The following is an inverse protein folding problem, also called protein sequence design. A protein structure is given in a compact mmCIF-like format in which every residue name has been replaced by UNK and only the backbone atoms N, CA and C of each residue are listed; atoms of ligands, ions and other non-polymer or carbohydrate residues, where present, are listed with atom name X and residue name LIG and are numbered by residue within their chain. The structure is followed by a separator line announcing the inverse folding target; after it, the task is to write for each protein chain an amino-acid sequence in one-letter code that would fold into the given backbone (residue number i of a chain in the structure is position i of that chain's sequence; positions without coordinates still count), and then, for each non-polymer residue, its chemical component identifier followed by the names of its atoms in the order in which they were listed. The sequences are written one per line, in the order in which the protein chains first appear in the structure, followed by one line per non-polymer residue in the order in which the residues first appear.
data_IF_436013775121
#
_entry.id   IF_436013775121
#
_cell.length_a   1.000
_cell.length_b   1.000
_cell.length_c   1.000
_cell.angle_alpha   90.00
_cell.angle_beta   90.00
_cell.angle_gamma   90.00
#
_symmetry.space_group_name_H-M   'P 1'
#
loop_
_entity.id
_entity.type
_entity.pdbx_description
1 polymer ?
#
# COMPACT_ATOMS: atom_id res chain seq x y z
N UNK A 1 -9.35 31.17 60.07
CA UNK A 1 -8.86 29.89 60.91
C UNK A 1 -9.27 28.79 59.87
N UNK A 2 -8.29 28.12 59.53
CA UNK A 2 -8.21 27.21 58.60
C UNK A 2 -9.09 25.94 58.25
N UNK A 3 -9.71 25.33 57.44
CA UNK A 3 -9.84 23.84 57.29
C UNK A 3 -10.11 23.84 55.93
N UNK A 4 -8.83 23.01 55.47
CA UNK A 4 -8.12 22.07 55.33
C UNK A 4 -9.36 20.44 55.21
N UNK A 5 -9.21 20.11 54.43
CA UNK A 5 -9.10 18.63 53.11
C UNK A 5 -9.84 18.69 51.55
N UNK A 6 -9.17 18.88 51.15
CA UNK A 6 -8.57 17.98 50.31
C UNK A 6 -8.90 17.90 49.07
N UNK A 7 -8.33 18.94 48.22
CA UNK A 7 -8.29 18.43 46.77
C UNK A 7 -7.31 17.46 46.14
N UNK A 8 -8.15 16.55 45.84
CA UNK A 8 -6.87 15.57 44.87
C UNK A 8 -6.27 15.94 44.04
N UNK A 9 -5.41 15.23 44.07
CA UNK A 9 -4.49 15.64 43.00
C UNK A 9 -4.71 16.74 41.42
N UNK A 10 -4.66 17.62 41.78
CA UNK A 10 -4.83 18.69 40.18
C UNK A 10 -4.35 18.14 39.14
N UNK A 11 -5.01 17.19 38.20
CA UNK A 11 -4.44 16.11 37.30
C UNK A 11 -3.54 17.72 36.32
N UNK A 12 -2.26 17.66 36.00
CA UNK A 12 -1.26 18.51 35.60
C UNK A 12 -2.20 18.93 34.25
N UNK A 13 -2.66 20.25 33.57
CA UNK A 13 -2.85 20.61 32.86
C UNK A 13 -1.50 20.32 31.90
N UNK A 14 -1.25 19.00 31.27
CA UNK A 14 -0.25 18.64 30.58
C UNK A 14 -0.01 20.04 29.82
N UNK A 15 1.40 20.38 29.47
CA UNK A 15 2.25 21.20 28.23
C UNK A 15 1.44 20.47 27.21
N UNK A 16 1.94 19.29 27.26
CA UNK A 16 1.82 18.52 26.05
C UNK A 16 0.50 18.65 25.04
N UNK A 17 -0.69 19.26 26.25
CA UNK A 17 -2.24 19.31 25.55
C UNK A 17 -1.91 20.47 24.57
N UNK A 18 -1.13 21.62 25.08
CA UNK A 18 -1.48 22.80 24.34
C UNK A 18 -1.19 22.99 23.10
N UNK A 19 -1.78 23.79 22.17
CA UNK A 19 -1.81 24.42 20.95
C UNK A 19 -2.58 22.82 19.87
N UNK A 20 -3.41 22.13 20.70
CA UNK A 20 -3.70 20.97 20.12
C UNK A 20 -5.78 22.03 19.82
N UNK A 21 -6.19 21.43 18.34
CA UNK A 21 -7.36 21.87 18.20
C UNK A 21 -8.23 20.61 19.01
N UNK A 22 -9.77 21.19 19.56
CA UNK A 22 -10.45 20.25 19.94
C UNK A 22 -10.58 18.80 20.24
N UNK A 23 -10.62 18.55 18.46
CA UNK A 23 -10.77 16.89 18.22
C UNK A 23 -9.18 16.43 17.98
N UNK A 24 -8.27 17.29 18.20
CA UNK A 24 -7.03 16.51 18.25
C UNK A 24 -6.92 16.62 19.54
N UNK A 25 -7.10 17.34 20.54
CA UNK A 25 -7.21 16.93 21.92
C UNK A 25 -8.16 15.73 22.77
N UNK A 26 -9.24 15.83 21.66
CA UNK A 26 -10.09 14.22 22.28
C UNK A 26 -9.28 12.91 21.50
N UNK A 27 -8.56 13.24 20.49
CA UNK A 27 -8.10 11.93 20.14
C UNK A 27 -6.66 11.78 20.58
N UNK A 28 -6.05 12.46 21.22
CA UNK A 28 -4.89 12.35 22.05
C UNK A 28 -5.31 12.01 23.84
N UNK A 29 -6.32 12.63 24.34
CA UNK A 29 -6.64 12.06 25.68
C UNK A 29 -7.59 10.52 25.76
N UNK A 30 -7.89 10.34 24.30
CA UNK A 30 -8.68 8.73 24.70
C UNK A 30 -8.28 7.91 24.92
N UNK A 31 -7.70 7.25 26.14
CA UNK A 31 -6.51 6.49 26.73
C UNK A 31 -6.99 4.93 26.28
N UNK A 32 -8.35 4.38 26.57
CA UNK A 32 -8.48 3.17 26.17
C UNK A 32 -9.66 2.41 25.13
N UNK A 33 -9.82 1.47 24.41
CA UNK A 33 -10.50 0.92 23.51
C UNK A 33 -9.73 1.27 22.32
N UNK A 34 -10.61 0.75 21.15
CA UNK A 34 -10.33 1.08 19.81
C UNK A 34 -10.72 2.76 19.76
N UNK A 35 -9.87 3.15 18.73
CA UNK A 35 -9.68 4.31 18.33
C UNK A 35 -9.58 4.75 16.68
N UNK A 36 -10.35 4.86 15.61
CA UNK A 36 -10.20 5.49 14.50
C UNK A 36 -10.42 6.86 14.67
N UNK A 37 -8.58 7.50 13.94
CA UNK A 37 -8.86 9.08 13.55
C UNK A 37 -9.00 9.20 12.04
N UNK A 38 -9.46 9.41 11.76
CA UNK A 38 -9.93 10.11 9.88
C UNK A 38 -9.36 11.29 9.68
N UNK A 39 -7.95 11.98 9.13
CA UNK A 39 -7.11 12.82 9.23
C UNK A 39 -6.67 13.31 7.41
N UNK A 40 -7.16 14.23 7.52
CA UNK A 40 -6.39 14.50 5.65
C UNK A 40 -5.06 14.96 5.83
N UNK A 41 -4.41 15.13 4.71
CA UNK A 41 -3.33 15.81 4.28
C UNK A 41 -3.33 16.61 5.22
N UNK A 42 -1.86 17.43 5.85
CA UNK A 42 -1.54 18.21 6.74
C UNK A 42 -2.37 18.58 7.92
N UNK A 43 -3.22 17.72 8.52
CA UNK A 43 -4.10 17.64 9.24
C UNK A 43 -3.33 17.43 10.90
N UNK A 44 -1.73 17.08 10.95
CA UNK A 44 -1.58 17.13 12.10
C UNK A 44 -1.72 15.52 12.08
N UNK A 45 -2.11 14.72 11.55
CA UNK A 45 -1.89 13.10 12.38
C UNK A 45 -0.71 12.71 12.80
N UNK A 46 0.47 13.16 12.26
CA UNK A 46 1.83 12.74 13.33
C UNK A 46 1.98 13.22 14.51
N UNK A 47 1.67 14.49 14.84
CA UNK A 47 1.46 15.40 15.61
C UNK A 47 0.43 14.63 16.88
N UNK A 48 -0.82 14.18 16.71
CA UNK A 48 -1.69 13.71 17.46
C UNK A 48 -0.97 12.50 17.87
N UNK A 49 -0.45 11.56 17.12
CA UNK A 49 0.24 10.36 17.53
C UNK A 49 1.25 10.39 18.21
N UNK A 50 2.18 11.16 17.80
CA UNK A 50 3.72 11.89 19.21
C UNK A 50 3.03 12.32 20.24
N UNK A 51 1.90 13.11 20.53
CA UNK A 51 1.01 13.62 21.56
C UNK A 51 0.57 12.49 22.29
N UNK A 52 0.10 11.76 21.40
CA UNK A 52 -0.91 10.55 22.33
C UNK A 52 0.22 9.50 23.25
N UNK A 53 0.97 9.04 22.76
CA UNK A 53 2.19 8.25 22.75
C UNK A 53 2.75 8.89 24.16
N UNK A 54 3.42 10.60 23.96
CA UNK A 54 3.49 11.24 25.18
C UNK A 54 2.78 11.35 26.01
N UNK A 55 1.59 11.20 26.00
CA UNK A 55 0.32 11.50 27.24
C UNK A 55 -0.06 9.94 27.45
N UNK A 56 0.09 8.96 27.28
CA UNK A 56 0.35 7.81 27.21
C UNK A 56 1.40 7.22 28.68
N UNK A 57 2.68 7.58 28.44
CA UNK A 57 3.93 7.57 29.07
C UNK A 57 3.63 8.75 30.21
N UNK A 58 3.39 9.93 30.26
CA UNK A 58 3.68 11.06 30.89
C UNK A 58 2.70 11.13 32.11
N UNK A 59 1.04 10.79 31.40
CA UNK A 59 0.22 11.24 32.13
C UNK A 59 -0.44 10.19 32.92
N UNK A 60 -0.18 9.04 31.82
CA UNK A 60 -1.41 7.75 32.75
C UNK A 60 0.12 6.61 32.74
N UNK A 61 1.40 6.98 32.87
CA UNK A 61 1.95 5.95 33.45
C UNK A 61 2.19 4.85 32.76
N UNK A 62 1.92 4.77 31.39
CA UNK A 62 2.49 3.75 30.56
C UNK A 62 3.42 3.45 30.24
N UNK A 63 3.78 1.90 30.50
CA UNK A 63 5.09 1.91 30.25
C UNK A 63 5.61 1.94 28.89
N UNK A 64 6.94 2.93 27.91
CA UNK A 64 7.39 2.92 26.72
C UNK A 64 7.27 1.25 26.00
N UNK A 65 7.56 0.61 26.57
CA UNK A 65 7.83 -0.85 26.19
C UNK A 65 7.03 -1.85 26.09
N UNK A 66 5.27 -1.22 26.55
CA UNK A 66 4.00 -1.70 26.33
C UNK A 66 3.33 -0.90 25.24
N UNK A 67 3.88 -0.36 24.40
CA UNK A 67 3.38 0.68 23.21
C UNK A 67 4.42 0.07 22.33
N UNK A 68 3.28 -0.24 20.85
CA UNK A 68 3.59 -0.27 19.44
C UNK A 68 3.27 1.24 18.46
N UNK A 69 3.96 1.26 18.25
CA UNK A 69 3.81 2.49 17.12
C UNK A 69 4.21 2.05 15.64
N UNK A 70 3.57 1.82 14.65
CA UNK A 70 4.09 1.19 13.61
C UNK A 70 3.76 1.81 12.78
N UNK A 71 4.45 2.38 11.55
CA UNK A 71 4.55 3.24 10.35
C UNK A 71 4.97 2.76 9.04
N UNK A 72 4.45 2.94 8.05
CA UNK A 72 4.69 2.84 6.71
C UNK A 72 6.46 2.74 6.17
N UNK A 73 6.97 3.53 6.25
CA UNK A 73 8.24 4.09 5.85
C UNK A 73 9.32 4.56 7.41
N UNK A 74 10.63 3.58 6.87
CA UNK A 74 11.25 4.04 7.93
C UNK A 74 12.03 5.24 7.87
N UNK A 75 11.65 5.69 7.24
CA UNK A 75 11.98 7.99 7.88
C UNK A 75 10.90 8.00 8.70
N UNK A 76 9.98 7.78 8.10
CA UNK A 76 8.01 7.92 9.13
C UNK A 76 8.65 7.80 10.68
N UNK A 77 9.22 6.31 10.91
CA UNK A 77 9.23 5.69 12.22
C UNK A 77 10.30 6.41 12.63
N UNK A 78 11.63 7.00 11.71
CA UNK A 78 12.86 7.08 12.73
C UNK A 78 12.33 9.31 13.04
N UNK A 79 11.47 9.72 12.09
CA UNK A 79 10.88 11.46 12.41
C UNK A 79 9.87 11.15 13.47
N UNK A 80 8.85 9.50 13.59
CA UNK A 80 7.88 9.44 15.03
C UNK A 80 9.04 9.89 16.25
N UNK A 81 9.86 8.71 15.88
CA UNK A 81 10.70 8.22 17.16
C UNK A 81 11.23 9.13 17.76
N UNK A 82 12.13 10.38 16.76
CA UNK A 82 12.84 11.48 17.48
C UNK A 82 11.56 12.80 18.07
N UNK A 83 10.29 12.66 17.45
CA UNK A 83 9.06 13.82 18.09
C UNK A 83 8.89 13.07 19.73
N UNK A 84 8.94 12.15 19.43
CA UNK A 84 8.33 11.31 20.87
C UNK A 84 9.61 11.82 21.78
N UNK A 85 10.56 11.22 21.35
CA UNK A 85 11.92 11.51 22.05
C UNK A 85 12.02 12.78 22.83
N UNK A 86 11.71 14.06 21.58
CA UNK A 86 11.79 15.28 22.40
C UNK A 86 10.38 15.37 23.51
N UNK A 87 9.50 14.64 23.64
CA UNK A 87 8.44 14.73 24.99
C UNK A 87 8.51 13.73 25.99
N UNK A 88 9.30 12.82 25.86
CA UNK A 88 9.32 12.08 27.04
C UNK A 88 10.88 11.58 27.27
N UNK A 89 11.73 12.19 26.68
CA UNK A 89 12.94 11.43 26.77
C UNK A 89 13.25 10.68 25.98
N UNK A 90 14.77 10.31 26.58
CA UNK A 90 15.56 9.19 25.56
C UNK A 90 14.78 7.08 25.67
N UNK A 91 13.91 7.62 26.61
CA UNK A 91 13.43 6.13 26.90
C UNK A 91 12.70 5.83 25.93
N UNK A 92 11.97 6.93 24.50
CA UNK A 92 11.32 6.66 23.25
C UNK A 92 12.79 6.01 22.54
N UNK A 93 14.09 5.97 22.68
CA UNK A 93 14.80 4.81 22.10
C UNK A 93 14.71 3.57 21.78
N UNK A 94 14.41 3.44 23.18
CA UNK A 94 14.04 1.72 23.00
C UNK A 94 12.54 1.27 23.09
N UNK A 95 11.67 2.06 22.37
CA UNK A 95 10.18 1.53 22.17
C UNK A 95 10.56 1.52 20.84
N UNK A 96 9.23 0.29 21.01
CA UNK A 96 9.03 -0.33 19.63
C UNK A 96 8.19 0.85 18.20
N UNK A 97 9.25 1.92 17.73
CA UNK A 97 8.20 2.68 16.95
C UNK A 97 9.00 2.44 15.76
N UNK A 98 8.46 1.45 14.57
CA UNK A 98 9.08 0.90 13.86
C UNK A 98 8.27 0.54 12.30
N UNK A 99 8.54 0.25 11.19
CA UNK A 99 8.05 -0.46 10.02
C UNK A 99 7.16 -1.63 10.09
N UNK A 100 6.40 -2.07 9.78
CA UNK A 100 5.47 -3.62 10.02
C UNK A 100 6.99 -4.68 9.92
N UNK A 101 7.45 -4.43 8.64
CA UNK A 101 8.47 -5.40 8.19
C UNK A 101 9.81 -5.05 9.80
N UNK A 102 10.08 -4.22 10.04
CA UNK A 102 10.70 -3.82 11.09
C UNK A 102 10.31 -4.68 12.17
N UNK A 103 9.04 -4.34 12.65
CA UNK A 103 8.20 -5.52 13.64
C UNK A 103 8.60 -6.86 13.78
N UNK A 104 7.92 -7.41 12.70
CA UNK A 104 7.99 -8.87 12.18
C UNK A 104 9.43 -9.42 12.26
N UNK A 105 10.24 -8.48 11.44
CA UNK A 105 11.90 -9.27 12.00
C UNK A 105 12.14 -9.35 13.15
N UNK A 106 12.26 -8.10 14.18
CA UNK A 106 12.11 -8.63 15.91
C UNK A 106 11.32 -9.58 16.43
N UNK A 107 10.33 -9.75 15.87
CA UNK A 107 9.48 -11.10 16.45
C UNK A 107 10.31 -12.30 15.73
N UNK A 108 10.35 -12.34 14.69
CA UNK A 108 10.71 -13.34 13.64
C UNK A 108 12.17 -13.99 14.22
N UNK A 109 13.21 -13.06 14.42
CA UNK A 109 14.55 -13.51 14.75
C UNK A 109 14.11 -13.87 16.20
N UNK A 110 13.11 -13.32 17.10
CA UNK A 110 13.18 -14.13 18.34
C UNK A 110 12.75 -15.36 18.22
N UNK A 111 11.24 -15.69 17.46
CA UNK A 111 10.55 -16.93 17.92
C UNK A 111 10.14 -17.62 16.00
N UNK A 112 11.13 -17.34 15.47
CA UNK A 112 10.80 -17.93 13.86
C UNK A 112 11.40 -19.53 13.67
N UNK A 113 12.47 -19.80 14.97
CA UNK A 113 12.54 -21.21 14.78
C UNK A 113 11.66 -21.90 15.29
N UNK A 114 10.56 -21.29 15.92
CA UNK A 114 9.36 -22.36 15.89
C UNK A 114 8.76 -22.67 14.75
N UNK A 115 9.52 -21.58 13.63
CA UNK A 115 8.68 -22.16 12.18
C UNK A 115 9.42 -22.91 11.26
N UNK A 116 10.79 -23.27 11.81
CA UNK A 116 11.62 -23.71 11.49
C UNK A 116 12.92 -23.12 10.54
N UNK A 117 12.40 -21.48 10.76
CA UNK A 117 13.54 -20.43 10.00
C UNK A 117 14.78 -20.32 11.58
N UNK A 118 15.88 -20.24 10.34
CA UNK A 118 17.04 -19.88 11.72
C UNK A 118 16.91 -18.32 12.43
N UNK A 119 17.49 -17.69 13.26
CA UNK A 119 17.42 -16.55 14.27
C UNK A 119 17.98 -16.14 13.28
N UNK A 120 18.92 -16.26 12.06
CA UNK A 120 19.90 -15.86 11.35
C UNK A 120 19.46 -15.68 10.11
N UNK A 121 18.20 -16.02 9.70
CA UNK A 121 17.62 -15.67 8.60
C UNK A 121 18.16 -14.77 7.48
N UNK A 122 18.33 -14.90 6.56
CA UNK A 122 18.31 -14.21 5.26
C UNK A 122 17.67 -13.25 4.79
N UNK A 123 17.17 -11.92 4.55
CA UNK A 123 15.95 -11.83 4.10
C UNK A 123 16.52 -11.03 2.61
N UNK A 124 16.07 -11.67 1.31
CA UNK A 124 16.16 -11.34 -0.27
C UNK A 124 14.75 -10.26 -0.16
N UNK A 125 16.01 -9.32 -1.09
CA UNK A 125 15.42 -8.55 -1.67
C UNK A 125 15.00 -8.93 -3.27
N UNK A 126 14.07 -7.81 -4.03
CA UNK A 126 13.29 -8.47 -4.80
C UNK A 126 13.99 -8.70 -6.55
N UNK A 127 15.33 -9.07 -6.20
CA UNK A 127 16.16 -9.16 -7.09
C UNK A 127 16.62 -11.01 -6.91
N UNK A 128 16.88 -10.74 -5.39
CA UNK A 128 16.86 -12.55 -5.30
C UNK A 128 15.77 -13.09 -5.44
N UNK A 129 14.36 -12.48 -4.94
CA UNK A 129 13.56 -13.53 -5.17
C UNK A 129 13.02 -13.71 -6.69
N UNK A 130 12.96 -12.65 -7.33
CA UNK A 130 13.08 -12.95 -8.90
C UNK A 130 13.69 -14.00 -9.80
N UNK A 131 15.39 -13.92 -8.77
CA UNK A 131 15.99 -15.08 -9.78
C UNK A 131 15.65 -16.08 -9.00
N UNK A 132 15.26 -16.72 -7.74
CA UNK A 132 14.92 -17.78 -7.00
C UNK A 132 13.25 -18.52 -7.96
N UNK A 133 12.85 -17.64 -8.27
CA UNK A 133 11.71 -17.69 -9.15
C UNK A 133 11.95 -18.07 -10.56
N UNK A 134 12.98 -17.84 -11.03
CA UNK A 134 13.28 -18.32 -12.28
C UNK A 134 13.96 -19.59 -12.50
N UNK A 135 14.56 -19.74 -10.98
CA UNK A 135 15.09 -21.20 -10.80
C UNK A 135 14.12 -22.40 -10.41
N UNK A 136 12.96 -21.58 -9.80
CA UNK A 136 11.89 -22.96 -9.52
C UNK A 136 11.16 -23.30 -11.16
N UNK A 137 10.85 -21.86 -11.64
CA UNK A 137 10.43 -22.22 -13.63
C UNK A 137 11.26 -23.01 -14.38
N UNK A 138 12.42 -22.87 -13.89
CA UNK A 138 13.33 -24.12 -15.07
C UNK A 138 13.43 -25.31 -15.31
N UNK A 139 13.43 -25.25 -13.16
CA UNK A 139 13.58 -26.75 -12.94
C UNK A 139 12.12 -27.52 -12.75
N UNK A 140 11.19 -26.70 -12.84
CA UNK A 140 9.73 -27.02 -12.98
C UNK A 140 9.51 -27.59 -14.77
N UNK A 141 10.25 -27.28 -15.64
CA UNK A 141 10.61 -27.55 -17.41
C UNK A 141 9.33 -26.46 -17.54
N UNK A 142 9.21 -25.52 -17.00
CA UNK A 142 8.46 -24.45 -17.40
C UNK A 142 8.97 -23.75 -18.79
N UNK A 143 8.24 -22.85 -19.19
CA UNK A 143 8.95 -22.27 -20.49
C UNK A 143 8.77 -20.61 -19.96
N UNK A 144 10.16 -20.22 -20.11
CA UNK A 144 10.75 -18.55 -18.94
C UNK A 144 9.91 -17.58 -19.58
N UNK A 145 9.57 -17.80 -21.43
CA UNK A 145 8.69 -16.54 -22.17
C UNK A 145 7.46 -16.75 -22.08
N UNK A 146 6.90 -17.91 -21.70
CA UNK A 146 5.37 -18.02 -20.95
C UNK A 146 5.17 -17.80 -19.83
N UNK A 147 5.94 -17.74 -18.90
CA UNK A 147 6.41 -17.91 -17.50
C UNK A 147 7.51 -16.84 -17.26
N UNK A 148 7.19 -15.75 -17.21
CA UNK A 148 8.43 -14.54 -16.85
C UNK A 148 8.68 -14.68 -15.73
N UNK A 149 10.10 -14.54 -14.76
CA UNK A 149 10.37 -15.15 -13.39
C UNK A 149 9.04 -13.72 -12.71
N UNK A 150 9.66 -12.27 -13.15
CA UNK A 150 8.69 -11.24 -12.45
C UNK A 150 7.42 -11.17 -12.68
N UNK A 151 7.04 -11.80 -13.62
CA UNK A 151 5.45 -11.90 -13.44
C UNK A 151 5.03 -12.94 -12.39
N UNK A 152 5.35 -14.19 -12.77
CA UNK A 152 5.39 -15.10 -11.87
C UNK A 152 5.41 -15.15 -10.17
N UNK A 153 6.72 -14.26 -10.10
CA UNK A 153 6.76 -13.69 -8.59
C UNK A 153 6.03 -12.67 -8.47
N UNK A 154 5.71 -11.66 -8.82
CA UNK A 154 3.99 -10.70 -8.71
C UNK A 154 2.89 -11.61 -8.16
N UNK A 155 2.50 -12.46 -8.92
CA UNK A 155 1.82 -13.40 -8.81
C UNK A 155 1.98 -14.00 -7.61
N UNK A 156 2.71 -14.62 -6.95
CA UNK A 156 3.21 -15.00 -5.82
C UNK A 156 3.16 -13.99 -4.63
N UNK A 157 3.98 -12.62 -4.75
CA UNK A 157 3.43 -11.42 -3.87
C UNK A 157 2.51 -11.31 -3.60
N UNK A 158 1.65 -11.05 -4.54
CA UNK A 158 -0.18 -10.62 -4.32
C UNK A 158 -0.84 -11.92 -3.74
N UNK A 159 -0.61 -12.85 -3.60
CA UNK A 159 -0.98 -14.14 -3.20
C UNK A 159 -0.67 -14.12 -1.82
N UNK A 160 0.33 -14.02 -1.41
CA UNK A 160 0.87 -13.66 0.15
C UNK A 160 0.02 -12.41 0.51
N UNK A 161 0.23 -11.06 -0.25
CA UNK A 161 -0.40 -9.76 1.08
C UNK A 161 -1.77 -10.18 0.69
N UNK A 162 -2.43 -11.06 0.35
CA UNK A 162 -3.78 -11.83 0.40
C UNK A 162 -4.20 -12.51 1.47
N UNK A 163 -2.86 -12.93 2.05
CA UNK A 163 -2.76 -14.26 2.96
C UNK A 163 -3.10 -15.56 2.79
N UNK A 164 -2.59 -15.50 1.39
CA UNK A 164 -2.98 -17.06 0.92
C UNK A 164 -1.40 -17.91 0.89
N UNK A 165 -1.82 -19.17 1.67
CA UNK A 165 -0.75 -20.17 0.99
C UNK A 165 -0.77 -20.47 0.00
N UNK A 166 0.42 -21.39 -0.47
CA UNK A 166 0.39 -22.44 -1.53
C UNK A 166 -0.75 -22.97 -2.06
N UNK A 167 -0.98 -23.61 -0.86
CA UNK A 167 -2.14 -24.97 -1.02
C UNK A 167 -3.83 -23.66 -1.39
N UNK A 168 -3.88 -22.85 -1.00
CA UNK A 168 -5.07 -21.94 -0.99
C UNK A 168 -5.36 -21.29 -2.24
N UNK A 169 -3.89 -20.74 -2.64
CA UNK A 169 -3.73 -20.32 -3.70
C UNK A 169 -3.70 -21.12 -5.35
N UNK A 170 -3.66 -22.23 -5.05
CA UNK A 170 -3.80 -23.55 -6.07
C UNK A 170 -5.51 -24.25 -6.21
N UNK A 171 -6.03 -23.69 -4.44
CA UNK A 171 -7.57 -24.26 -4.38
C UNK A 171 -7.89 -23.18 -5.65
N UNK A 172 -7.84 -21.85 -5.38
CA UNK A 172 -8.73 -20.85 -5.94
C UNK A 172 -7.78 -20.69 -7.66
N UNK A 173 -6.87 -21.53 -7.91
CA UNK A 173 -6.23 -21.38 -9.61
C UNK A 173 -7.51 -22.06 -10.45
N UNK A 174 -8.06 -21.00 -11.16
CA UNK A 174 -9.27 -21.47 -11.99
C UNK A 174 -8.77 -21.52 -13.62
N UNK A 175 -7.43 -21.14 -13.90
CA UNK A 175 -6.93 -21.75 -14.79
C UNK A 175 -5.59 -22.41 -15.05
N UNK A 176 -5.13 -23.05 -16.22
CA UNK A 176 -3.80 -24.02 -15.85
C UNK A 176 -2.43 -23.08 -15.64
N UNK A 177 -2.97 -21.76 -16.20
CA UNK A 177 -1.81 -21.11 -15.99
C UNK A 177 -1.26 -20.20 -14.23
N UNK A 178 -2.54 -20.41 -13.46
CA UNK A 178 -2.43 -20.28 -11.77
C UNK A 178 -2.15 -21.52 -11.32
N UNK A 179 -2.89 -22.70 -12.22
CA UNK A 179 -2.16 -24.11 -11.36
C UNK A 179 -0.47 -24.15 -11.35
N UNK A 180 -0.06 -23.52 -12.64
CA UNK A 180 1.16 -23.69 -12.77
C UNK A 180 1.92 -22.54 -11.67
N UNK A 181 1.38 -21.57 -12.00
CA UNK A 181 2.07 -20.59 -10.84
C UNK A 181 2.27 -21.30 -9.34
N UNK A 182 0.92 -21.76 -8.96
CA UNK A 182 0.99 -22.56 -7.61
C UNK A 182 2.17 -23.71 -7.25
N UNK A 183 2.47 -24.55 -8.72
CA UNK A 183 3.42 -25.25 -8.41
C UNK A 183 4.27 -24.63 -7.95
N UNK A 184 5.12 -23.68 -8.82
CA UNK A 184 6.19 -22.62 -8.41
C UNK A 184 6.32 -21.84 -7.06
N UNK A 185 4.93 -21.73 -6.42
CA UNK A 185 4.77 -21.22 -5.13
C UNK A 185 5.42 -22.23 -4.19
N UNK A 186 4.53 -23.32 -4.23
CA UNK A 186 5.06 -24.21 -3.44
C UNK A 186 6.85 -24.40 -3.81
N UNK A 187 7.25 -24.92 -4.81
CA UNK A 187 8.89 -25.05 -4.86
C UNK A 187 9.47 -24.00 -4.57
N UNK A 188 8.93 -22.52 -4.78
CA UNK A 188 10.19 -21.21 -3.89
C UNK A 188 9.58 -21.40 -2.71
N UNK A 189 8.54 -21.40 -1.93
CA UNK A 189 8.60 -21.35 -0.51
C UNK A 189 9.21 -22.48 0.23
N UNK A 190 9.51 -23.34 -0.09
CA UNK A 190 10.51 -24.57 -0.33
C UNK A 190 11.81 -24.54 -0.01
N UNK A 191 12.31 -24.12 -1.24
CA UNK A 191 13.64 -23.61 -1.21
C UNK A 191 13.93 -22.14 0.03
N UNK A 192 13.19 -21.29 -0.19
CA UNK A 192 13.48 -19.93 0.61
C UNK A 192 13.40 -21.03 2.21
N UNK A 193 13.01 -22.01 2.82
CA UNK A 193 12.71 -22.36 4.13
C UNK A 193 13.93 -23.34 4.26
N UNK A 194 14.35 -23.65 3.09
CA UNK A 194 15.68 -24.83 3.00
C UNK A 194 16.90 -23.95 3.15
N UNK A 195 16.97 -22.28 2.54
CA UNK A 195 17.98 -21.88 2.39
C UNK A 195 18.49 -21.18 3.85
N UNK A 196 17.31 -21.31 4.76
CA UNK A 196 16.96 -20.39 5.88
C UNK A 196 16.73 -18.54 5.65
N UNK A 197 16.23 -18.87 4.55
CA UNK A 197 15.99 -17.14 3.78
C UNK A 197 14.20 -17.07 3.74
N UNK A 198 13.76 -15.51 3.73
CA UNK A 198 12.37 -15.15 3.85
C UNK A 198 12.90 -14.25 2.59
N UNK A 199 11.78 -13.26 1.97
CA UNK A 199 11.24 -12.49 1.03
C UNK A 199 10.99 -11.33 1.88
N UNK A 200 10.43 -9.97 1.62
CA UNK A 200 9.28 -8.90 2.35
C UNK A 200 8.27 -9.47 2.82
N UNK A 201 7.63 -10.33 1.73
CA UNK A 201 5.96 -10.50 1.81
C UNK A 201 6.40 -11.59 3.04
N UNK A 202 7.08 -12.53 2.77
CA UNK A 202 6.96 -13.63 3.79
C UNK A 202 7.42 -13.00 5.20
N UNK A 203 8.25 -12.06 5.96
CA UNK A 203 8.01 -11.64 7.38
C UNK A 203 6.90 -11.17 7.97
N UNK A 204 5.84 -10.83 6.92
CA UNK A 204 4.49 -10.20 7.11
C UNK A 204 3.60 -11.72 7.42
N UNK A 205 3.26 -12.94 6.01
CA UNK A 205 2.88 -14.14 6.23
C UNK A 205 3.30 -15.02 7.10
N UNK A 206 4.95 -15.25 7.84
CA UNK A 206 5.47 -16.08 8.31
C UNK A 206 4.88 -15.60 9.93
N UNK A 207 4.99 -13.93 9.91
CA UNK A 207 4.37 -13.46 11.67
C UNK A 207 3.41 -13.54 11.74
N UNK A 208 2.04 -13.72 10.93
CA UNK A 208 0.95 -14.40 11.26
C UNK A 208 0.73 -15.68 11.34
N UNK A 209 1.30 -16.42 10.75
CA UNK A 209 1.30 -17.46 10.43
C UNK A 209 1.89 -18.20 11.90
N UNK A 210 3.21 -17.54 12.25
CA UNK A 210 3.50 -18.09 13.81
C UNK A 210 2.53 -17.86 15.15
N UNK A 211 1.96 -16.63 14.90
CA UNK A 211 0.77 -16.12 15.57
C UNK A 211 -0.50 -17.23 15.82
N UNK A 212 -0.53 -17.64 14.42
CA UNK A 212 -1.87 -18.69 14.51
C UNK A 212 -1.43 -20.28 15.24
N UNK A 213 0.04 -20.80 14.45
CA UNK A 213 0.21 -21.82 14.67
C UNK A 213 1.11 -21.65 16.90
N UNK A 214 1.51 -20.86 16.63
CA UNK A 214 2.11 -20.67 18.35
C UNK A 214 1.44 -19.60 19.32
N UNK A 215 0.05 -19.98 20.16
CA UNK A 215 -0.55 -19.19 20.20
C UNK A 215 0.36 -18.23 21.73
N UNK A 216 1.03 -19.20 22.01
CA UNK A 216 1.72 -18.78 23.25
C UNK A 216 2.81 -17.43 22.71
N UNK A 217 2.92 -17.65 21.32
CA UNK A 217 4.23 -16.71 21.28
C UNK A 217 3.07 -15.44 21.22
N UNK A 218 2.26 -15.34 20.56
CA UNK A 218 1.19 -14.65 20.51
C UNK A 218 0.59 -13.61 21.76
N UNK A 219 0.53 -14.76 22.64
CA UNK A 219 -0.01 -14.10 24.20
C UNK A 219 1.49 -13.71 24.36
N UNK A 220 2.55 -13.97 24.37
CA UNK A 220 3.56 -13.21 25.08
C UNK A 220 3.53 -11.29 24.33
N UNK A 221 3.58 -11.74 23.20
CA UNK A 221 3.20 -10.17 22.21
C UNK A 221 1.74 -9.64 22.75
N UNK A 222 0.79 -10.31 22.93
CA UNK A 222 -0.28 -9.47 23.76
C UNK A 222 -0.40 -9.00 24.89
N UNK A 223 0.36 -9.61 25.95
CA UNK A 223 0.48 -9.24 27.26
C UNK A 223 1.61 -7.73 27.40
N UNK A 224 2.49 -8.11 26.08
CA UNK A 224 3.93 -6.53 26.08
C UNK A 224 3.21 -5.46 25.50
N UNK A 225 2.48 -5.68 24.54
CA UNK A 225 1.80 -4.40 23.68
C UNK A 225 0.21 -3.86 24.19
N UNK A 226 0.02 -3.30 25.45
CA UNK A 226 -1.21 -2.82 26.31
C UNK A 226 -1.42 -1.44 24.93
N UNK A 227 -1.06 -1.44 24.36
CA UNK A 227 -1.25 -0.19 23.31
C UNK A 227 -1.02 -0.32 22.35
N UNK A 228 -1.69 -0.26 20.90
CA UNK A 228 -0.77 -0.71 19.25
C UNK A 228 -1.39 0.89 18.61
N UNK A 229 -0.57 1.37 17.67
CA UNK A 229 -0.58 2.62 17.18
C UNK A 229 -0.38 2.60 15.50
N UNK A 230 -0.94 2.76 14.43
CA UNK A 230 -0.96 2.52 13.29
C UNK A 230 -1.22 3.85 12.79
N UNK A 231 -0.18 4.40 11.61
CA UNK A 231 0.21 5.09 11.22
C UNK A 231 -0.27 5.07 9.20
N UNK A 232 -0.98 5.98 8.79
CA UNK A 232 -1.29 5.17 6.96
C UNK A 232 -2.15 4.22 7.35
N UNK A 233 -2.92 3.85 8.44
CA UNK A 233 -3.34 2.68 7.96
C UNK A 233 -4.17 2.31 6.43
N UNK A 234 -4.81 3.18 5.76
CA UNK A 234 -5.57 3.28 4.55
C UNK A 234 -4.14 2.56 3.15
N UNK A 235 -2.96 2.46 3.96
CA UNK A 235 -2.26 1.63 3.00
C UNK A 235 -1.84 -0.12 3.19
N UNK A 236 -2.88 -0.26 4.45
CA UNK A 236 -2.13 -1.56 5.05
C UNK A 236 -3.20 -2.26 3.70
N UNK A 237 -2.14 -3.56 4.11
CA UNK A 237 -2.90 -5.05 3.32
C UNK A 237 -3.53 -6.31 4.31
N UNK A 238 -3.82 -6.86 3.76
CA UNK A 238 -5.03 -7.96 4.78
C UNK A 238 -3.92 -8.70 5.93
N UNK A 239 -2.79 -8.76 5.61
CA UNK A 239 -1.94 -9.79 6.11
C UNK A 239 -1.61 -8.69 7.31
N UNK A 240 -1.18 -7.42 6.96
CA UNK A 240 -1.17 -6.36 7.91
C UNK A 240 -2.20 -6.09 9.20
N UNK A 241 -3.34 -6.09 8.42
CA UNK A 241 -4.58 -5.53 8.99
C UNK A 241 -4.46 -6.92 9.95
N UNK A 242 -4.48 -7.81 9.71
CA UNK A 242 -4.74 -9.63 10.72
C UNK A 242 -3.83 -9.30 11.53
N UNK A 243 -2.56 -9.11 11.11
CA UNK A 243 -1.46 -8.97 12.33
C UNK A 243 -1.90 -8.12 13.35
N UNK A 244 -2.19 -6.75 13.06
CA UNK A 244 -2.99 -5.64 14.17
C UNK A 244 -4.12 -5.95 14.96
N UNK A 245 -5.06 -6.95 14.59
CA UNK A 245 -6.41 -7.10 15.23
C UNK A 245 -5.68 -8.19 16.01
N UNK A 246 -5.08 -9.24 15.50
CA UNK A 246 -4.35 -10.65 16.52
C UNK A 246 -3.90 -9.65 17.48
N UNK A 247 -2.74 -8.89 17.53
CA UNK A 247 -2.05 -8.34 18.54
C UNK A 247 -3.18 -7.65 19.39
N UNK A 248 -3.94 -6.88 18.87
CA UNK A 248 -4.46 -6.18 19.75
C UNK A 248 -5.39 -6.74 20.40
N UNK A 249 -6.32 -7.80 20.39
CA UNK A 249 -7.14 -8.70 20.50
C UNK A 249 -7.09 -8.47 21.90
N UNK A 250 -6.27 -8.85 22.67
CA UNK A 250 -6.38 -8.71 24.92
C UNK A 250 -6.80 -7.89 25.28
N UNK A 251 -6.31 -6.62 24.39
CA UNK A 251 -6.27 -5.16 25.38
C UNK A 251 -7.35 -3.97 24.70
N UNK A 252 -7.75 -4.65 22.99
CA UNK A 252 -8.45 -3.63 22.40
C UNK A 252 -8.17 -2.18 22.32
N UNK A 253 -7.15 -1.87 22.42
CA UNK A 253 -6.04 -0.40 22.65
C UNK A 253 -5.62 -0.15 21.18
N UNK A 254 -6.52 -0.46 20.20
CA UNK A 254 -5.45 -0.13 18.72
C UNK A 254 -6.39 1.29 18.86
N UNK A 255 -5.32 2.01 18.23
CA UNK A 255 -5.36 3.43 17.55
C UNK A 255 -4.80 3.68 15.99
N UNK A 256 -5.67 3.51 15.62
CA UNK A 256 -5.16 4.04 13.77
C UNK A 256 -5.40 5.42 13.15
N UNK A 257 -4.75 5.68 12.57
CA UNK A 257 -4.60 6.69 11.71
C UNK A 257 -4.78 6.45 10.49
N UNK A 258 -5.54 7.26 9.64
CA UNK A 258 -5.74 6.99 8.19
C UNK A 258 -6.55 8.09 7.47
N UNK A 259 -5.68 8.35 6.12
CA UNK A 259 -6.13 9.36 5.24
C UNK A 259 -7.49 8.74 4.48
N UNK A 260 -8.84 9.41 5.02
CA UNK A 260 -10.31 8.78 4.50
C UNK A 260 -10.49 10.05 3.57
N UNK A 261 -9.90 10.76 3.06
CA UNK A 261 -10.01 11.91 2.19
C UNK A 261 -9.62 10.76 0.44
N UNK A 262 -10.69 10.03 0.68
CA UNK A 262 -11.86 9.54 -0.30
C UNK A 262 -13.31 9.73 -0.13
N UNK A 263 -13.25 11.23 -0.58
CA UNK A 263 -14.28 11.83 -0.23
C UNK A 263 -15.28 11.85 -1.49
N UNK A 264 -16.60 11.19 -1.74
CA UNK A 264 -17.39 11.46 -3.05
C UNK A 264 -18.29 12.93 -2.23
N UNK A 265 -18.36 13.66 -3.45
CA UNK A 265 -19.63 14.87 -3.51
C UNK A 265 -21.11 14.75 -3.24
N UNK A 266 -21.43 15.27 -2.45
CA UNK A 266 -23.39 14.97 -2.30
C UNK A 266 -23.85 14.79 -3.46
N UNK A 267 -24.68 13.99 -3.53
CA UNK A 267 -25.56 13.80 -4.53
C UNK A 267 -25.27 12.37 -5.32
N UNK A 268 -23.70 11.91 -4.71
CA UNK A 268 -23.09 10.68 -5.60
C UNK A 268 -24.15 9.37 -5.55
N UNK A 269 -24.25 8.50 -6.43
CA UNK A 269 -25.15 7.78 -6.44
C UNK A 269 -24.77 6.18 -5.90
N UNK A 270 -25.19 5.74 -4.95
CA UNK A 270 -24.25 4.56 -4.32
C UNK A 270 -25.11 3.62 -4.41
N UNK A 271 -24.61 2.14 -4.87
CA UNK A 271 -25.76 1.00 -5.19
C UNK A 271 -25.60 0.61 -3.64
N UNK A 272 -26.94 -0.31 -3.50
CA UNK A 272 -27.09 -0.70 -2.21
C UNK A 272 -28.09 -2.11 -2.28
N UNK A 273 -28.18 -3.11 -1.84
CA UNK A 273 -28.93 -4.14 -2.21
C UNK A 273 -30.31 -3.78 -1.94
N UNK A 274 -31.04 -2.58 -1.59
CA UNK A 274 -32.56 -2.10 -2.00
C UNK A 274 -32.73 -1.23 -3.24
N UNK A 275 -31.49 -0.85 -3.78
CA UNK A 275 -31.54 0.21 -5.19
C UNK A 275 -30.42 1.27 -4.68
N UNK A 276 -30.42 2.45 -5.66
CA UNK A 276 -29.23 3.29 -5.50
C UNK A 276 -29.81 4.60 -4.32
N UNK A 277 -29.08 5.70 -4.06
CA UNK A 277 -29.52 6.06 -3.07
C UNK A 277 -28.01 7.36 -3.10
N UNK A 278 -28.51 8.66 -2.66
CA UNK A 278 -27.63 8.97 -2.27
C UNK A 278 -26.67 9.13 -1.08
N UNK A 279 -25.08 9.73 -1.49
CA UNK A 279 -24.60 9.46 -0.44
C UNK A 279 -24.73 9.18 1.03
N UNK A 280 -24.91 10.36 0.95
CA UNK A 280 -25.69 11.74 1.84
C UNK A 280 -26.73 11.06 2.89
N UNK A 281 -27.56 10.26 2.04
CA UNK A 281 -29.01 9.62 2.38
C UNK A 281 -28.17 8.13 2.91
N UNK A 282 -27.18 7.22 3.12
CA UNK A 282 -26.73 6.15 3.23
C UNK A 282 -26.83 6.34 4.75
N UNK A 283 -27.54 5.44 5.66
CA UNK A 283 -27.46 5.41 6.98
C UNK A 283 -26.95 3.68 7.79
N UNK A 284 -26.34 4.09 8.48
CA UNK A 284 -25.81 3.12 10.03
C UNK A 284 -27.09 1.37 9.26
N UNK A 285 -26.58 0.76 9.64
CA UNK A 285 -27.00 -0.88 8.75
C UNK A 285 -27.55 -0.75 7.69
N UNK A 286 -27.45 0.24 6.69
CA UNK A 286 -27.75 -0.31 5.01
C UNK A 286 -26.40 -1.06 4.47
N UNK A 287 -27.00 -1.87 3.71
CA UNK A 287 -26.42 -3.13 2.75
C UNK A 287 -25.54 -2.54 2.00
N UNK A 288 -24.47 -1.62 1.59
CA UNK A 288 -23.68 -1.27 0.03
C UNK A 288 -23.21 -2.31 -0.44
N UNK A 289 -23.41 -2.05 -1.80
CA UNK A 289 -22.64 -3.28 -2.62
C UNK A 289 -21.67 -2.13 -3.12
N UNK A 290 -20.55 -3.12 -2.79
CA UNK A 290 -18.90 -2.92 -3.38
C UNK A 290 -18.04 -3.99 -4.41
N UNK A 291 -17.25 -3.91 -4.56
CA UNK A 291 -16.33 -4.45 -5.10
C UNK A 291 -14.75 -4.61 -4.16
N UNK A 292 -14.99 -6.25 -4.42
CA UNK A 292 -13.12 -6.55 -3.56
C UNK A 292 -11.93 -6.94 -4.08
N UNK A 293 -12.41 -6.38 -5.85
CA UNK A 293 -11.19 -6.76 -6.84
C UNK A 293 -11.27 -7.97 -7.33
N UNK A 294 -11.94 -8.86 -7.03
CA UNK A 294 -12.63 -10.13 -7.71
C UNK A 294 -14.08 -9.81 -9.33
N UNK A 295 -13.86 -10.60 -9.71
CA UNK A 295 -15.51 -10.74 -10.51
C UNK A 295 -16.28 -11.20 -9.55
N UNK A 296 -17.14 -9.99 -9.23
CA UNK A 296 -18.12 -9.51 -8.47
C UNK A 296 -18.86 -8.77 -7.48
N UNK A 297 -20.08 -8.30 -7.49
CA UNK A 297 -20.28 -7.48 -6.17
C UNK A 297 -20.13 -7.80 -5.13
N UNK A 298 -19.52 -7.43 -4.21
CA UNK A 298 -19.64 -8.18 -2.59
C UNK A 298 -21.06 -6.85 -2.04
N UNK A 299 -21.50 -7.35 -0.83
CA UNK A 299 -22.50 -6.70 -0.22
C UNK A 299 -21.81 -6.14 1.04
N UNK A 300 -21.77 -5.36 1.72
CA UNK A 300 -21.20 -5.19 3.72
C UNK A 300 -22.17 -3.88 4.22
N UNK A 301 -22.63 -4.28 5.48
CA UNK A 301 -23.31 -3.19 5.90
C UNK A 301 -22.46 -1.91 6.55
N UNK A 302 -23.33 -1.11 6.78
CA UNK A 302 -22.38 -0.14 7.13
C UNK A 302 -22.73 0.37 8.61
N UNK A 303 -21.29 0.33 9.11
CA UNK A 303 -21.37 0.28 10.72
C UNK A 303 -21.26 1.61 11.28
N UNK A 304 -20.47 2.76 10.41
CA UNK A 304 -20.90 4.25 10.58
C UNK A 304 -20.97 5.02 9.15
N UNK A 305 -21.36 6.19 9.80
CA UNK A 305 -21.64 7.53 8.59
C UNK A 305 -20.96 8.64 9.00
N UNK A 306 -19.97 9.51 8.55
CA UNK A 306 -19.70 10.91 8.87
C UNK A 306 -19.11 11.45 7.73
N UNK A 307 -20.06 13.04 7.82
CA UNK A 307 -19.88 14.05 6.71
C UNK A 307 -18.39 14.39 7.02
N UNK A 308 -17.92 14.46 5.54
CA UNK A 308 -16.93 15.18 5.62
C UNK A 308 -16.78 16.49 5.16
N UNK A 309 -15.54 17.24 5.64
CA UNK A 309 -15.30 18.46 5.17
C UNK A 309 -14.03 18.66 4.33
N UNK A 310 -13.97 19.37 2.80
CA UNK A 310 -12.83 19.11 2.02
C UNK A 310 -13.23 20.36 1.88
N UNK A 311 -11.79 21.06 1.52
CA UNK A 311 -11.40 22.71 0.93
C UNK A 311 -9.96 22.26 -0.17
N UNK A 312 -10.86 22.04 -1.12
CA UNK A 312 -9.08 22.39 -2.64
C UNK A 312 -9.79 21.78 -3.76
N UNK A 313 -9.44 21.53 -4.78
CA UNK A 313 -9.54 20.89 -6.28
C UNK A 313 -10.25 19.32 -5.90
N UNK A 314 -11.97 18.87 -6.77
CA UNK A 314 -12.52 17.80 -6.68
C UNK A 314 -11.54 17.46 -7.84
N UNK A 315 -11.57 15.69 -8.33
CA UNK A 315 -11.53 15.54 -9.15
C UNK A 315 -12.94 14.38 -10.25
N UNK A 316 -13.38 14.37 -11.16
CA UNK A 316 -14.09 13.93 -12.23
C UNK A 316 -13.54 12.95 -12.71
N UNK A 317 -13.91 11.78 -13.02
CA UNK A 317 -13.22 10.54 -13.84
C UNK A 317 -14.86 10.29 -14.15
N UNK A 318 -14.76 9.54 -15.94
CA UNK A 318 -15.30 8.76 -16.55
C UNK A 318 -15.04 7.28 -16.36
N UNK A 319 -15.66 6.92 -17.01
CA UNK A 319 -15.36 5.52 -16.98
C UNK A 319 -16.72 4.80 -17.59
N UNK A 320 -17.02 4.02 -18.58
CA UNK A 320 -18.36 3.32 -19.16
C UNK A 320 -19.41 3.88 -19.27
N UNK A 321 -19.28 5.31 -19.22
CA UNK A 321 -20.59 6.10 -19.72
C UNK A 321 -20.84 6.56 -18.52
N UNK A 322 -20.10 6.18 -17.02
CA UNK A 322 -20.52 6.67 -15.60
C UNK A 322 -19.34 8.09 -15.25
N UNK A 323 -19.62 8.58 -14.70
CA UNK A 323 -19.02 9.91 -13.88
C UNK A 323 -18.87 9.82 -12.27
N UNK A 324 -18.07 10.20 -11.76
CA UNK A 324 -17.68 9.46 -10.47
C UNK A 324 -16.78 11.23 -10.25
N UNK A 325 -17.10 11.85 -9.33
CA UNK A 325 -16.35 13.25 -8.53
C UNK A 325 -16.06 13.43 -7.37
N UNK A 326 -15.17 13.09 -6.81
CA UNK A 326 -14.61 13.31 -5.58
C UNK A 326 -13.39 13.60 -5.44
N UNK A 327 -12.98 13.98 -3.80
CA UNK A 327 -11.23 14.31 -3.51
C UNK A 327 -10.55 13.72 -4.80
N UNK A 328 -9.17 14.21 -5.07
CA UNK A 328 -8.21 13.96 -5.06
C UNK A 328 -7.32 12.80 -4.44
N UNK A 329 -6.50 11.68 -5.19
CA UNK A 329 -6.10 10.42 -4.73
C UNK A 329 -7.31 9.73 -4.25
N UNK A 330 -8.46 9.76 -4.73
CA UNK A 330 -9.04 8.89 -4.79
C UNK A 330 -9.22 7.60 -6.13
N UNK A 331 -9.42 6.72 -4.90
CA UNK A 331 -9.13 5.14 -5.38
C UNK A 331 -10.44 4.46 -5.99
N UNK A 332 -10.35 4.26 -6.85
CA UNK A 332 -11.90 3.41 -7.55
C UNK A 332 -11.41 2.15 -8.84
N UNK A 333 -11.94 1.08 -7.88
CA UNK A 333 -11.31 -0.27 -8.88
C UNK A 333 -12.36 -0.23 -10.05
N UNK A 334 -11.75 -0.27 -10.56
CA UNK A 334 -12.24 0.04 -12.51
C UNK A 334 -11.97 -1.25 -13.26
N UNK A 335 -12.81 -1.61 -14.23
CA UNK A 335 -12.97 -2.52 -15.08
C UNK A 335 -12.50 -1.64 -16.77
N UNK A 336 -11.03 -2.17 -16.80
CA UNK A 336 -10.31 -1.74 -17.74
C UNK A 336 -11.04 -2.43 -18.70
N UNK A 337 -11.61 -1.52 -19.79
CA UNK A 337 -12.41 -2.07 -21.14
C UNK A 337 -12.00 -0.55 -22.16
N UNK A 338 -10.68 -1.25 -23.45
CA UNK A 338 -10.74 -0.21 -24.59
C UNK A 338 -11.59 -0.55 -25.24
N UNK A 339 -11.64 0.52 -26.20
CA UNK A 339 -11.99 0.42 -27.28
C UNK A 339 -11.03 -0.08 -28.66
N UNK A 340 -11.67 -0.95 -29.37
CA UNK A 340 -10.20 -0.87 -30.39
C UNK A 340 -10.38 -0.22 -31.47
N UNK A 341 -9.23 0.24 -31.77
CA UNK A 341 -8.81 1.00 -32.63
C UNK A 341 -8.30 2.68 -32.13
N UNK A 342 -8.29 2.91 -30.66
CA UNK A 342 -8.24 4.14 -29.67
C UNK A 342 -6.20 3.85 -30.18
N UNK A 343 -5.85 4.86 -29.73
CA UNK A 343 -4.47 5.28 -29.19
C UNK A 343 -4.56 5.89 -27.82
N UNK A 344 -3.64 5.14 -27.01
CA UNK A 344 -3.36 5.90 -25.89
C UNK A 344 -1.89 7.04 -25.87
N UNK A 345 -1.24 7.71 -25.53
CA UNK A 345 -0.51 8.83 -24.92
C UNK A 345 -0.43 8.25 -23.82
N UNK A 346 0.58 8.14 -23.26
CA UNK A 346 1.27 7.67 -21.70
C UNK A 346 2.08 8.53 -21.29
N UNK A 347 2.55 8.70 -20.05
CA UNK A 347 3.09 8.64 -19.00
C UNK A 347 3.92 7.72 -18.08
N UNK A 348 5.30 7.41 -18.10
CA UNK A 348 5.85 5.72 -17.90
C UNK A 348 6.57 6.46 -16.60
N UNK A 349 7.00 5.41 -15.76
CA UNK A 349 8.47 5.08 -14.76
C UNK A 349 8.54 4.44 -14.81
N UNK A 350 10.15 4.33 -14.21
CA UNK A 350 10.85 3.40 -13.99
C UNK A 350 12.01 4.01 -12.90
N UNK A 351 11.94 3.06 -11.84
CA UNK A 351 12.85 3.68 -10.59
C UNK A 351 14.25 4.08 -10.73
N UNK A 352 14.47 3.16 -11.69
CA UNK A 352 15.94 3.13 -11.98
C UNK A 352 16.45 3.70 -13.19
N UNK A 353 15.39 4.45 -13.82
CA UNK A 353 15.96 5.21 -14.61
C UNK A 353 15.36 6.31 -15.08
N UNK A 354 14.04 6.80 -14.52
CA UNK A 354 13.25 7.85 -14.56
C UNK A 354 12.02 7.96 -14.89
N UNK A 355 11.56 8.91 -15.68
CA UNK A 355 10.48 8.83 -16.55
C UNK A 355 10.35 8.74 -18.35
N UNK A 356 9.48 8.78 -19.11
CA UNK A 356 9.36 8.96 -20.22
C UNK A 356 7.84 9.01 -20.92
N UNK A 357 7.59 9.73 -22.04
CA UNK A 357 6.30 9.68 -22.65
C UNK A 357 6.46 8.88 -23.37
N UNK A 358 5.46 7.98 -23.84
CA UNK A 358 5.20 6.85 -25.45
C UNK A 358 3.96 6.64 -25.57
N UNK A 359 3.74 6.28 -26.59
CA UNK A 359 2.72 6.24 -27.17
C UNK A 359 2.25 4.42 -27.24
N UNK A 360 0.88 4.30 -27.96
CA UNK A 360 0.44 2.58 -28.05
C UNK A 360 -0.87 2.71 -28.44
N UNK A 361 -1.29 1.42 -29.62
CA UNK A 361 -2.91 1.22 -29.58
C UNK A 361 -3.70 0.57 -28.19
N UNK A 362 -4.71 1.02 -27.95
CA UNK A 362 -5.85 0.63 -27.05
C UNK A 362 -5.54 -0.76 -27.00
N UNK A 363 -5.95 -1.45 -28.00
CA UNK A 363 -5.83 -2.96 -27.41
C UNK A 363 -4.92 -3.22 -28.97
N UNK A 364 -3.45 -4.08 -28.97
CA UNK A 364 -3.20 -4.90 -29.47
C UNK A 364 -3.22 -6.44 -29.54
N UNK A 365 -3.31 -7.10 -30.77
CA UNK A 365 -3.40 -8.28 -30.93
C UNK A 365 -2.08 -9.05 -31.00
N UNK A 366 -2.19 -10.28 -29.98
CA UNK A 366 -0.96 -10.99 -30.51
C UNK A 366 -0.71 -12.11 -31.44
N UNK A 367 0.66 -12.65 -31.54
CA UNK A 367 0.57 -13.89 -32.69
C UNK A 367 -0.62 -14.89 -32.54
N UNK A 368 -1.24 -14.86 -31.42
CA UNK A 368 -2.40 -16.05 -31.23
C UNK A 368 -3.13 -15.44 -31.49
N UNK A 369 -3.58 -14.33 -31.62
CA UNK A 369 -5.03 -13.76 -31.53
C UNK A 369 -6.10 -12.92 -30.40
N UNK A 370 -4.91 -13.35 -29.11
CA UNK A 370 -5.20 -12.85 -28.09
C UNK A 370 -5.41 -11.15 -28.21
N UNK A 371 -6.76 -10.56 -27.58
CA UNK A 371 -6.34 -9.03 -27.34
C UNK A 371 -6.03 -9.04 -26.18
N UNK A 372 -4.77 -8.08 -26.17
CA UNK A 372 -4.14 -7.41 -24.95
C UNK A 372 -4.00 -5.93 -25.05
N UNK A 373 -4.71 -5.47 -23.54
CA UNK A 373 -4.29 -3.57 -23.06
C UNK A 373 -2.71 -3.62 -23.78
N UNK A 374 -2.89 -2.20 -24.60
CA UNK A 374 -1.57 -2.01 -25.29
C UNK A 374 -0.82 -1.06 -24.09
N UNK A 375 -1.10 -0.25 -23.17
CA UNK A 375 -0.37 -0.31 -21.77
C UNK A 375 0.31 -1.52 -21.33
N UNK A 376 -0.27 -1.98 -20.95
CA UNK A 376 0.40 -3.32 -20.34
C UNK A 376 0.99 -4.16 -21.30
N UNK A 377 1.11 -4.08 -22.68
CA UNK A 377 2.12 -4.29 -23.23
C UNK A 377 3.22 -3.73 -23.20
N UNK A 378 3.13 -2.24 -23.09
CA UNK A 378 4.17 -1.75 -23.42
C UNK A 378 4.99 -1.50 -21.70
N UNK A 379 4.66 -1.67 -21.18
CA UNK A 379 5.05 -1.38 -19.50
C UNK A 379 5.65 -3.14 -19.46
N UNK A 380 5.22 -3.77 -19.54
CA UNK A 380 5.74 -5.22 -19.73
C UNK A 380 7.35 -4.97 -20.58
N UNK A 381 7.15 -4.35 -21.75
CA UNK A 381 7.95 -4.13 -22.44
C UNK A 381 8.88 -3.88 -22.04
N UNK A 382 9.38 -2.44 -21.20
CA UNK A 382 9.83 -1.80 -21.00
C UNK A 382 10.54 -1.97 -19.40
N UNK A 383 9.61 -3.16 -18.72
CA UNK A 383 9.78 -3.68 -17.43
C UNK A 383 9.40 -1.91 -16.09
N UNK A 384 8.61 -1.57 -16.35
CA UNK A 384 8.36 -0.14 -15.74
C UNK A 384 7.46 -0.40 -14.53
N UNK A 385 7.40 0.47 -13.75
CA UNK A 385 7.33 0.38 -12.26
C UNK A 385 6.14 0.82 -12.30
N UNK A 386 5.12 2.06 -12.86
CA UNK A 386 4.14 2.59 -13.06
C UNK A 386 3.73 3.32 -14.68
N UNK A 387 2.77 3.39 -15.18
CA UNK A 387 2.13 3.99 -16.11
C UNK A 387 0.76 4.62 -16.01
N UNK A 388 0.73 6.08 -16.61
CA UNK A 388 -0.19 7.12 -16.61
C UNK A 388 -1.04 7.09 -17.97
N UNK A 389 -1.83 6.65 -18.23
CA UNK A 389 -2.73 6.91 -19.22
C UNK A 389 -3.22 8.85 -19.85
N UNK A 390 -2.14 9.72 -20.40
CA UNK A 390 -2.46 11.19 -20.15
C UNK A 390 -3.36 11.50 -21.43
N UNK A 391 -3.52 10.81 -22.59
CA UNK A 391 -4.67 11.18 -23.44
C UNK A 391 -5.25 9.86 -24.27
N UNK A 392 -6.38 10.08 -24.48
CA UNK A 392 -7.26 8.79 -25.69
C UNK A 392 -7.23 9.66 -26.73
N UNK A 393 -6.57 9.16 -27.74
CA UNK A 393 -6.77 9.83 -29.39
C UNK A 393 -7.51 8.63 -30.12
N UNK A 394 -8.19 8.98 -31.40
CA UNK A 394 -8.90 8.53 -32.30
C UNK A 394 -7.68 8.02 -33.28
N UNK A 395 -7.05 8.45 -33.53
CA UNK A 395 -5.86 8.19 -34.40
C UNK A 395 -4.42 7.97 -33.74
N UNK A 396 -3.22 7.14 -34.78
CA UNK A 396 -1.73 7.54 -34.69
C UNK A 396 -1.14 8.74 -34.77
N UNK A 397 -1.82 9.58 -35.80
CA UNK A 397 -1.39 10.83 -36.29
C UNK A 397 -1.88 11.67 -34.80
N UNK A 398 -2.87 11.56 -34.64
CA UNK A 398 -2.82 12.85 -33.03
C UNK A 398 -2.19 12.04 -32.26
N UNK A 399 -2.01 10.64 -31.57
CA UNK A 399 -1.19 10.14 -30.47
C UNK A 399 0.56 10.63 -30.87
N UNK A 400 0.70 10.50 -31.90
CA UNK A 400 2.37 11.25 -32.26
C UNK A 400 1.95 12.49 -32.26
N UNK A 401 1.33 13.27 -32.49
CA UNK A 401 1.21 14.73 -31.94
C UNK A 401 1.48 14.89 -30.33
N UNK A 402 0.72 14.37 -30.14
CA UNK A 402 0.94 14.66 -27.99
C UNK A 402 1.94 14.12 -27.50
N UNK A 403 2.36 12.70 -27.71
CA UNK A 403 3.68 12.09 -27.96
C UNK A 403 4.25 13.46 -28.10
N UNK A 404 4.97 13.57 -28.83
CA UNK A 404 5.79 14.74 -29.68
C UNK A 404 5.77 16.17 -28.70
N UNK A 405 4.36 16.34 -28.37
CA UNK A 405 4.29 17.66 -27.40
C UNK A 405 4.72 17.33 -26.23
N UNK A 406 4.20 16.55 -25.70
CA UNK A 406 4.88 16.04 -24.39
C UNK A 406 6.03 16.32 -23.91
N UNK A 407 6.63 15.48 -24.81
CA UNK A 407 8.14 15.29 -24.85
C UNK A 407 8.72 16.88 -24.82
N UNK A 408 8.83 17.70 -26.22
CA UNK A 408 9.29 19.09 -26.25
C UNK A 408 8.93 19.74 -25.39
N UNK A 409 7.09 20.03 -24.59
CA UNK A 409 6.86 21.04 -24.10
C UNK A 409 7.14 20.91 -22.07
N UNK A 410 7.45 19.22 -21.67
CA UNK A 410 8.40 19.31 -20.59
C UNK A 410 9.31 18.70 -20.51
N UNK A 411 10.23 18.30 -22.02
CA UNK A 411 11.47 17.79 -21.92
C UNK A 411 11.68 16.49 -21.37
N UNK A 412 10.88 15.57 -21.52
CA UNK A 412 10.76 13.90 -21.17
C UNK A 412 10.46 12.92 -22.26
N UNK A 413 11.98 12.27 -22.60
CA UNK A 413 11.85 11.50 -23.33
C UNK A 413 11.09 10.97 -24.07
N UNK A 414 10.91 10.78 -25.15
CA UNK A 414 10.37 9.24 -25.69
C UNK A 414 10.47 7.98 -25.90
N UNK A 415 12.55 8.02 -25.17
CA UNK A 415 13.07 7.21 -26.46
C UNK A 415 13.05 5.64 -24.98
N UNK A 416 12.73 4.54 -25.27
CA UNK A 416 13.05 3.78 -24.71
C UNK A 416 13.93 3.08 -23.18
N UNK A 417 13.61 2.62 -22.41
CA UNK A 417 13.89 2.93 -21.30
C UNK A 417 15.55 1.84 -21.15
N UNK A 418 15.41 0.41 -22.35
CA UNK A 418 16.47 -0.35 -22.73
C UNK A 418 16.57 -0.89 -24.33
N UNK A 419 17.17 -1.30 -25.09
CA UNK A 419 17.15 -1.58 -26.20
C UNK A 419 17.30 -2.74 -26.48
N UNK A 420 17.16 -3.81 -25.18
CA UNK A 420 16.96 -5.39 -25.53
C UNK A 420 15.49 -5.84 -26.03
N UNK A 421 16.28 -6.69 -27.29
CA UNK A 421 15.24 -7.06 -28.33
C UNK A 421 14.21 -6.20 -29.01
N UNK A 422 15.08 -5.08 -29.37
CA UNK A 422 14.98 -4.15 -30.11
C UNK A 422 15.64 -3.84 -31.73
N UNK A 423 15.67 -2.96 -32.69
CA UNK A 423 16.93 -2.26 -33.52
C UNK A 423 16.74 -1.01 -32.91
N UNK A 424 17.26 -0.42 -31.95
CA UNK A 424 17.55 0.81 -31.73
C UNK A 424 19.06 1.10 -31.88
N UNK A 425 19.42 2.26 -32.98
CA UNK A 425 20.75 2.68 -32.80
C UNK A 425 20.59 3.32 -31.60
N UNK A 426 20.52 3.62 -30.59
CA UNK A 426 21.15 3.87 -29.22
C UNK A 426 21.08 2.58 -28.56
N UNK A 427 22.00 2.31 -27.93
CA UNK A 427 22.32 0.86 -27.07
C UNK A 427 22.28 1.40 -25.60
N UNK A 428 22.12 0.18 -24.77
CA UNK A 428 22.06 0.52 -23.44
C UNK A 428 22.81 1.40 -22.36
N UNK A 429 23.80 1.55 -23.16
CA UNK A 429 24.78 2.70 -22.72
C UNK A 429 24.57 3.84 -23.02
N UNK A 430 24.00 4.37 -24.48
CA UNK A 430 23.58 5.62 -24.43
C UNK A 430 21.94 6.48 -24.03
N UNK A 431 21.60 5.09 -24.15
CA UNK A 431 20.31 5.12 -23.28
C UNK A 431 20.19 5.71 -21.77
N UNK A 432 20.74 5.23 -21.10
CA UNK A 432 21.67 5.18 -19.69
C UNK A 432 21.69 7.09 -19.85
N UNK A 433 23.11 7.06 -20.78
CA UNK A 433 23.64 8.72 -20.56
C UNK A 433 22.43 9.88 -20.48
N UNK A 434 21.19 8.93 -21.90
CA UNK A 434 20.48 10.25 -21.97
C UNK A 434 19.33 10.42 -20.92
N UNK A 435 18.82 9.90 -20.33
CA UNK A 435 17.99 9.65 -18.72
C UNK A 435 19.03 10.49 -17.59
N UNK A 436 20.23 10.20 -17.17
CA UNK A 436 21.09 10.74 -16.40
C UNK A 436 21.05 11.90 -16.48
N UNK A 437 20.57 12.74 -17.74
CA UNK A 437 21.42 13.85 -18.90
C UNK A 437 20.01 14.49 -18.51
N UNK A 438 18.94 14.01 -17.91
CA UNK A 438 17.59 14.98 -18.30
C UNK A 438 16.89 14.74 -16.91
N UNK A 439 16.33 15.90 -16.46
CA UNK A 439 15.83 15.75 -15.01
C UNK A 439 14.42 15.52 -15.29
N UNK A 440 14.31 14.11 -15.46
CA UNK A 440 12.48 13.55 -16.19
C UNK A 440 11.72 13.39 -15.06
N UNK A 441 12.40 13.80 -13.69
CA UNK A 441 11.56 13.95 -12.36
C UNK A 441 10.83 14.65 -12.25
N UNK A 442 11.49 15.94 -12.36
CA UNK A 442 10.29 17.37 -11.94
C UNK A 442 10.04 17.45 -13.11
N UNK A 443 10.72 17.45 -14.41
CA UNK A 443 9.64 17.54 -15.57
C UNK A 443 8.34 16.38 -15.78
N UNK A 444 8.60 15.21 -15.24
CA UNK A 444 7.19 14.61 -15.12
C UNK A 444 5.94 15.21 -13.72
N UNK A 445 6.62 15.59 -13.13
CA UNK A 445 5.50 16.64 -12.05
C UNK A 445 4.94 17.32 -12.47
N UNK A 446 5.58 18.44 -13.17
CA UNK A 446 5.07 19.47 -13.90
C UNK A 446 3.97 19.33 -15.19
N UNK A 447 4.13 18.09 -16.01
CA UNK A 447 3.29 17.97 -16.65
C UNK A 447 2.34 16.87 -16.02
N UNK A 448 2.11 16.34 -14.78
CA UNK A 448 1.16 15.50 -13.95
C UNK A 448 0.21 16.45 -13.18
N UNK A 449 1.26 17.81 -12.95
CA UNK A 449 0.10 19.12 -12.24
C UNK A 449 -0.10 20.39 -13.43
N UNK A 450 -0.13 19.84 -14.68
CA UNK A 450 -0.88 20.65 -15.72
C UNK A 450 -1.93 20.43 -16.42
N UNK A 451 -1.64 18.23 -16.82
CA UNK A 451 -2.77 17.87 -17.19
C UNK A 451 -3.40 16.36 -16.42
N UNK A 452 -3.25 16.58 -15.09
CA UNK A 452 -3.94 15.77 -13.91
C UNK A 452 -4.67 17.29 -13.30
#
# INVERSE_FOLDING_TARGET
MTSLFDDGPSRPNSDLLEGLNPVQHEAVIHSEGPLLIIAGAGSGKTRVLTQRIAHLIRDLGVSPFEILAITFTNKAAGEMKERVAALVGPVAEKMWVSTFHSACVRILRRDGSRLGFPSSFTIYDQSDAERLTGYCIRDLGLDPKKFPSRSVHSSISAAKNEGLDPASFAARAGSIFDRKIAEVFVDYQARLLKAGAMDFDDLLTNTVKLFREHPDVLETYQRRFGHILVDEYQDTNHVQNEMVLMLGAQHHNVCVVGDGDQCLVPGTQIATTRGTVPAEEVRIGDELIGSDGRDGAVSGTVSAVWPGEYEGPVVTAFAGGKELTGTPHHIVPARMEADPGKWFVYLMFRSDRGWRVGQTKSIRTDSRGYRQLGYRVRAAQEHADALWVLRVCGTQAEASYWEEYFSVAYGIPTTCFHAQGRDLAMDDEWIRRLYDSVDTVTNAKELLAEEL
#
